data_IF_056445656921
#
_entry.id   IF_056445656921
#
_cell.length_a   1.000
_cell.length_b   1.000
_cell.length_c   1.000
_cell.angle_alpha   90.00
_cell.angle_beta   90.00
_cell.angle_gamma   90.00
#
_symmetry.space_group_name_H-M   'P 1'
#
loop_
_entity.id
_entity.type
_entity.pdbx_description
1 polymer ?
#
# COMPACT_ATOMS: atom_id res chain seq x y z
N UNK A 1 -26.74 -15.70 15.22
CA UNK A 1 -25.82 -16.31 15.09
C UNK A 1 -24.54 -15.64 14.72
N UNK A 2 -23.41 -15.17 14.96
CA UNK A 2 -22.64 -14.52 14.80
C UNK A 2 -21.51 -15.20 13.78
N UNK A 3 -21.68 -14.71 12.75
CA UNK A 3 -20.60 -15.03 11.42
C UNK A 3 -19.52 -14.80 11.84
N UNK A 4 -18.44 -15.57 11.72
CA UNK A 4 -17.09 -15.14 11.91
C UNK A 4 -16.90 -14.66 10.36
N UNK A 5 -15.85 -13.91 10.25
CA UNK A 5 -15.19 -13.66 9.29
C UNK A 5 -14.33 -14.41 8.60
N UNK A 6 -13.94 -14.99 7.81
CA UNK A 6 -13.39 -15.80 7.03
C UNK A 6 -11.96 -15.08 6.33
N UNK A 7 -11.22 -15.84 5.72
CA UNK A 7 -9.49 -16.05 5.12
C UNK A 7 -10.39 -15.11 4.09
N UNK A 8 -11.31 -15.51 3.21
CA UNK A 8 -12.04 -15.85 1.78
C UNK A 8 -12.93 -14.39 1.73
N UNK A 9 -13.34 -13.60 2.81
CA UNK A 9 -13.75 -12.70 3.17
C UNK A 9 -13.01 -11.58 3.01
N UNK A 10 -12.47 -11.70 3.95
CA UNK A 10 -10.76 -10.36 4.01
C UNK A 10 -9.92 -10.67 2.86
N UNK A 11 -9.67 -11.65 1.87
CA UNK A 11 -9.40 -11.98 0.95
C UNK A 11 -10.33 -10.89 -0.68
N UNK A 12 -11.79 -10.63 -0.41
CA UNK A 12 -12.49 -10.57 -1.02
C UNK A 12 -12.33 -9.21 -1.00
N UNK A 13 -12.14 -8.45 0.44
CA UNK A 13 -12.10 -6.93 0.48
C UNK A 13 -10.79 -6.47 0.23
N UNK A 14 -10.06 -7.57 -0.04
CA UNK A 14 -8.92 -6.58 -0.13
C UNK A 14 -8.68 -6.57 -1.94
N UNK A 15 -9.26 -7.57 -2.57
CA UNK A 15 -9.89 -7.54 -4.02
C UNK A 15 -10.65 -6.00 -4.38
N UNK A 16 -11.87 -5.95 -3.70
CA UNK A 16 -12.27 -4.70 -3.66
C UNK A 16 -11.61 -3.73 -3.56
N UNK A 17 -10.65 -3.59 -2.63
CA UNK A 17 -9.79 -2.27 -2.63
C UNK A 17 -9.24 -1.91 -3.75
N UNK A 18 -8.44 -3.30 -3.90
CA UNK A 18 -7.49 -2.67 -5.48
C UNK A 18 -8.42 -2.53 -6.67
N UNK A 19 -9.24 -2.91 -6.89
CA UNK A 19 -10.44 -2.41 -7.47
C UNK A 19 -10.62 -1.12 -7.39
N UNK A 20 -11.27 -0.32 -6.20
CA UNK A 20 -10.83 0.56 -6.32
C UNK A 20 -10.29 1.62 -6.57
N UNK A 21 -8.91 1.34 -6.31
CA UNK A 21 -7.65 1.80 -6.42
C UNK A 21 -7.47 1.94 -7.80
N UNK A 22 -7.89 0.92 -8.63
CA UNK A 22 -7.86 1.04 -9.65
C UNK A 22 -8.65 2.64 -10.60
N UNK A 23 -10.06 2.46 -10.15
CA UNK A 23 -10.78 3.36 -10.42
C UNK A 23 -10.87 4.80 -9.94
N UNK A 24 -9.74 5.31 -9.31
CA UNK A 24 -9.47 6.23 -8.30
C UNK A 24 -10.25 6.92 -7.33
N UNK A 25 -11.15 5.52 -6.66
CA UNK A 25 -12.17 5.63 -5.74
C UNK A 25 -11.36 5.54 -4.46
N UNK A 26 -10.61 6.80 -3.95
CA UNK A 26 -9.56 7.09 -2.63
C UNK A 26 -11.16 6.50 -1.22
N UNK A 27 -12.45 6.70 -1.36
CA UNK A 27 -13.34 6.72 -0.44
C UNK A 27 -13.45 5.87 0.14
N UNK A 28 -13.60 4.49 -1.12
CA UNK A 28 -14.28 2.78 -0.86
C UNK A 28 -12.81 2.49 -0.11
N UNK A 29 -11.72 2.90 -0.05
CA UNK A 29 -10.42 2.18 0.17
C UNK A 29 -10.31 2.63 1.86
N UNK A 30 -10.44 4.22 2.11
CA UNK A 30 -10.40 4.57 3.43
C UNK A 30 -12.34 4.04 4.67
N UNK A 31 -12.73 3.77 3.89
CA UNK A 31 -14.15 3.09 4.35
C UNK A 31 -13.91 1.57 5.22
N UNK A 32 -12.63 1.19 4.58
CA UNK A 32 -12.25 -0.18 5.18
C UNK A 32 -11.57 -0.24 6.04
N UNK A 33 -10.94 0.59 6.10
CA UNK A 33 -9.65 1.24 7.48
C UNK A 33 -10.46 1.25 8.65
N UNK A 34 -9.53 0.64 9.98
CA UNK A 34 -9.86 0.90 11.12
C UNK A 34 -9.53 2.67 11.81
N UNK A 35 -10.47 3.25 12.39
CA UNK A 35 -10.47 4.11 13.06
C UNK A 35 -8.86 5.17 13.55
N UNK A 36 -7.84 3.84 13.83
CA UNK A 36 -6.59 3.70 14.28
C UNK A 36 -5.55 3.27 12.97
N UNK A 37 -6.33 2.84 12.26
CA UNK A 37 -5.26 2.12 11.09
C UNK A 37 -3.77 2.69 11.31
N UNK A 38 -2.44 1.86 11.48
CA UNK A 38 -1.51 1.97 11.45
C UNK A 38 -0.66 1.89 9.54
N UNK A 39 -0.54 2.80 9.58
CA UNK A 39 0.07 2.69 7.45
C UNK A 39 1.46 2.76 7.73
N UNK A 40 2.26 1.56 7.34
CA UNK A 40 3.55 2.00 7.24
C UNK A 40 4.35 1.93 8.50
N UNK A 41 3.70 1.61 9.80
CA UNK A 41 4.44 1.59 10.86
C UNK A 41 5.09 0.59 11.29
N UNK A 42 6.45 0.53 11.57
CA UNK A 42 7.44 -0.22 11.61
C UNK A 42 8.15 0.10 13.55
N UNK A 43 9.01 -1.04 13.69
CA UNK A 43 9.09 -0.93 15.08
C UNK A 43 10.34 -0.22 15.85
N UNK A 44 10.73 -0.34 14.28
CA UNK A 44 12.08 1.37 14.27
C UNK A 44 11.81 2.10 12.59
N UNK A 45 11.73 3.34 12.38
CA UNK A 45 12.09 3.81 11.03
C UNK A 45 12.57 3.41 9.70
N UNK A 46 12.38 3.05 8.57
CA UNK A 46 12.84 2.28 7.52
C UNK A 46 13.93 3.14 7.28
N UNK A 47 14.69 2.66 5.89
CA UNK A 47 15.82 3.57 5.32
C UNK A 47 14.97 4.29 4.77
N UNK A 48 13.60 4.27 3.88
CA UNK A 48 13.37 4.54 2.84
C UNK A 48 12.76 5.82 3.78
N UNK A 49 11.57 5.67 4.81
CA UNK A 49 11.33 6.91 5.83
C UNK A 49 12.55 7.52 6.49
N UNK A 50 13.47 7.58 6.51
CA UNK A 50 14.70 8.31 6.68
C UNK A 50 15.46 9.55 5.80
N UNK A 51 15.32 8.51 4.40
CA UNK A 51 15.59 9.13 3.67
C UNK A 51 14.23 10.26 2.82
N UNK A 52 13.34 10.38 3.21
CA UNK A 52 12.36 11.10 3.14
C UNK A 52 11.15 10.56 2.06
N UNK A 53 11.03 9.34 1.73
CA UNK A 53 10.28 8.68 0.51
C UNK A 53 8.80 8.58 1.06
N UNK A 54 7.88 9.61 -0.19
CA UNK A 54 7.03 10.05 0.55
C UNK A 54 5.72 9.25 0.48
N UNK A 55 6.11 7.85 -0.42
CA UNK A 55 4.90 7.13 -0.34
C UNK A 55 4.90 5.92 0.92
N UNK A 56 5.80 6.25 1.48
CA UNK A 56 6.62 4.90 2.45
C UNK A 56 6.21 5.68 3.99
N UNK A 57 6.41 6.52 3.95
CA UNK A 57 6.15 7.91 5.32
C UNK A 57 4.92 6.60 6.40
N UNK A 58 5.15 6.65 7.72
CA UNK A 58 4.23 6.45 8.54
C UNK A 58 3.12 7.13 8.84
N UNK A 59 1.79 6.60 8.59
CA UNK A 59 0.60 7.46 8.80
C UNK A 59 -0.48 6.39 9.56
N UNK A 60 -1.47 7.61 10.28
CA UNK A 60 -2.70 6.90 11.26
C UNK A 60 -3.04 7.38 11.49
N UNK A 61 -4.77 6.18 10.78
CA UNK A 61 -5.93 6.77 10.59
C UNK A 61 -6.15 7.01 8.90
N UNK A 62 -7.57 6.89 8.51
CA UNK A 62 -7.77 7.34 7.43
C UNK A 62 -7.68 8.50 7.02
N UNK A 63 -7.87 10.19 7.60
CA UNK A 63 -7.50 10.99 7.07
C UNK A 63 -6.46 11.26 6.66
N UNK A 64 -4.97 10.56 7.77
CA UNK A 64 -3.82 10.50 7.21
C UNK A 64 -3.09 9.38 6.19
N UNK A 65 -4.02 8.92 6.25
CA UNK A 65 -3.90 7.65 5.05
C UNK A 65 -4.14 7.65 3.51
N UNK A 66 -5.30 9.51 4.07
CA UNK A 66 -6.01 10.06 2.82
C UNK A 66 -4.66 10.94 1.99
N UNK A 67 -3.75 11.40 2.55
CA UNK A 67 -2.28 11.77 2.19
C UNK A 67 -1.53 11.04 1.43
N UNK A 68 -1.70 9.68 1.56
CA UNK A 68 -0.57 8.61 0.78
C UNK A 68 -1.50 8.19 -0.61
N UNK A 69 -2.86 8.71 -0.57
CA UNK A 69 -2.55 8.24 -1.81
C UNK A 69 -2.96 9.66 -2.52
N UNK A 70 -3.21 11.29 -1.80
CA UNK A 70 -2.46 12.25 -2.69
C UNK A 70 -1.33 12.24 -3.12
N UNK A 71 -0.12 11.81 -2.48
CA UNK A 71 1.04 11.53 -3.13
C UNK A 71 0.98 10.51 -4.04
N UNK A 72 0.07 9.34 -3.92
CA UNK A 72 0.43 8.53 -5.17
C UNK A 72 -0.22 9.20 -6.63
N UNK A 73 -1.43 10.47 -6.34
CA UNK A 73 -1.82 10.76 -7.41
C UNK A 73 -1.01 12.14 -7.61
N UNK A 74 0.27 12.36 -7.38
CA UNK A 74 0.97 13.26 -7.97
C UNK A 74 2.25 12.68 -8.75
N UNK A 75 2.45 11.04 -8.94
CA UNK A 75 2.77 10.49 -9.45
C UNK A 75 2.04 9.71 -11.12
N UNK A 76 2.66 9.29 -11.66
CA UNK A 76 2.82 8.59 -13.23
C UNK A 76 2.66 7.32 -12.86
N UNK A 77 0.74 6.54 -12.79
CA UNK A 77 1.13 5.13 -13.00
C UNK A 77 1.56 4.66 -14.53
N UNK A 78 2.77 4.13 -14.59
CA UNK A 78 3.47 3.22 -15.69
C UNK A 78 2.90 1.46 -15.46
N UNK A 79 2.69 1.46 -14.73
CA UNK A 79 1.97 -0.72 -14.35
C UNK A 79 1.79 -0.71 -13.01
N UNK A 80 0.69 -1.17 -13.04
CA UNK A 80 0.23 -1.67 -11.62
C UNK A 80 -0.87 -3.24 -11.95
N UNK A 81 -0.08 -3.51 -11.43
CA UNK A 81 -0.65 -5.36 -11.41
C UNK A 81 -0.83 -6.60 -9.95
N UNK A 82 -2.11 -6.68 -9.82
CA UNK A 82 -2.03 -7.39 -8.49
C UNK A 82 -2.13 -8.91 -9.09
N UNK A 83 -0.84 -9.87 -8.81
CA UNK A 83 -0.59 -11.15 -9.47
C UNK A 83 -1.13 -11.98 -8.72
N UNK A 84 -1.26 -12.04 -6.98
CA UNK A 84 -1.92 -12.56 -6.54
C UNK A 84 -2.43 -12.04 -5.07
N UNK A 85 -3.75 -12.55 -3.99
CA UNK A 85 -3.72 -12.36 -2.81
C UNK A 85 -3.99 -13.51 -2.49
N UNK A 86 -3.57 -13.49 -1.26
CA UNK A 86 -2.59 -14.91 -0.29
C UNK A 86 -3.39 -14.37 1.03
N UNK A 87 -4.05 -15.03 1.51
CA UNK A 87 -4.86 -14.45 2.64
C UNK A 87 -5.04 -15.78 3.87
N UNK A 88 -4.76 -15.80 4.79
CA UNK A 88 -5.22 -17.10 6.13
C UNK A 88 -5.27 -15.99 7.44
N UNK A 89 -6.81 -16.36 7.92
CA UNK A 89 -6.70 -15.61 9.08
C UNK A 89 -7.32 -14.12 9.11
N UNK A 90 -6.68 -13.16 10.06
CA UNK A 90 -6.45 -12.06 10.21
C UNK A 90 -5.85 -11.59 8.80
N UNK A 91 -4.72 -12.14 8.49
CA UNK A 91 -3.41 -11.13 7.18
C UNK A 91 -3.66 -11.86 5.83
N UNK A 92 -4.07 -10.65 4.65
CA UNK A 92 -3.64 -10.90 3.53
C UNK A 92 -2.85 -10.33 3.00
N UNK A 93 -2.33 -11.06 2.07
CA UNK A 93 -0.56 -10.72 1.07
C UNK A 93 -1.32 -10.72 -0.17
N UNK A 94 -0.94 -9.29 -0.64
CA UNK A 94 -1.17 -9.06 -1.84
C UNK A 94 0.06 -9.08 -2.69
N UNK A 95 0.27 -9.91 -3.51
CA UNK A 95 1.75 -9.86 -4.75
C UNK A 95 1.32 -9.08 -5.75
N UNK A 96 2.28 -8.12 -5.67
CA UNK A 96 2.16 -6.29 -6.51
C UNK A 96 3.36 -6.32 -7.31
N UNK A 97 3.13 -6.12 -9.18
CA UNK A 97 4.23 -5.61 -9.53
C UNK A 97 3.30 -3.81 -9.46
N UNK A 98 4.58 -3.55 -9.35
CA UNK A 98 4.19 -1.52 -9.59
C UNK A 98 5.66 -0.58 -10.16
N UNK A 99 5.12 0.07 -11.08
CA UNK A 99 6.02 1.06 -11.63
C UNK A 99 5.89 2.16 -11.83
N UNK A 100 6.32 3.50 -11.47
CA UNK A 100 6.06 4.52 -11.35
C UNK A 100 6.71 5.42 -11.74
N UNK A 101 6.70 6.72 -12.04
CA UNK A 101 7.29 7.53 -12.51
C UNK A 101 7.01 9.12 -11.53
N UNK A 102 7.91 9.68 -10.51
CA UNK A 102 7.89 10.75 -10.00
C UNK A 102 7.76 11.88 -10.27
N UNK A 103 7.71 12.91 -9.56
CA UNK A 103 7.18 14.31 -10.01
C UNK A 103 8.85 14.93 -10.79
N UNK A 104 10.48 14.63 -10.21
CA UNK A 104 11.25 14.68 -10.28
C UNK A 104 12.15 14.24 -11.16
N UNK A 105 11.60 13.21 -11.72
CA UNK A 105 11.98 12.39 -12.77
C UNK A 105 12.55 10.94 -12.83
N UNK A 106 12.32 10.96 -11.46
CA UNK A 106 12.71 9.44 -11.06
C UNK A 106 12.08 8.44 -11.24
N UNK A 107 12.04 7.42 -11.35
CA UNK A 107 11.67 6.32 -11.80
C UNK A 107 11.76 4.73 -11.01
N UNK A 108 10.87 3.95 -10.73
CA UNK A 108 11.20 2.97 -10.11
C UNK A 108 9.60 1.84 -10.41
N UNK A 109 10.43 0.45 -10.73
CA UNK A 109 9.81 -0.88 -11.34
C UNK A 109 10.27 -2.02 -10.25
N UNK A 110 9.44 -2.05 -9.20
CA UNK A 110 9.01 -3.03 -8.56
C UNK A 110 8.28 -4.45 -7.84
N UNK A 111 8.54 -5.04 -7.40
CA UNK A 111 7.44 -6.42 -6.97
C UNK A 111 7.43 -6.63 -5.21
N UNK A 112 6.33 -6.53 -4.88
CA UNK A 112 6.16 -6.19 -3.83
C UNK A 112 5.26 -7.30 -3.29
N UNK A 113 5.14 -6.84 -2.20
CA UNK A 113 4.36 -7.37 -0.89
C UNK A 113 3.58 -6.62 -0.08
N UNK A 114 2.30 -6.46 -0.21
CA UNK A 114 1.32 -5.58 0.71
C UNK A 114 1.32 -6.53 1.60
N UNK A 115 0.99 -6.22 3.33
CA UNK A 115 0.60 -7.02 4.09
C UNK A 115 -0.61 -6.15 4.54
N UNK A 116 -1.89 -6.72 4.90
CA UNK A 116 -3.23 -6.06 5.22
C UNK A 116 -3.42 -6.88 6.48
N UNK A 117 -3.60 -6.34 7.68
CA UNK A 117 -3.95 -7.08 8.54
C UNK A 117 -5.61 -6.29 9.18
N UNK A 118 -5.75 -7.28 9.95
CA UNK A 118 -7.64 -7.06 9.60
C UNK A 118 -8.02 -7.13 11.55
N UNK A 119 -9.02 -6.48 11.98
CA UNK A 119 -9.35 -6.77 12.84
C UNK A 119 -10.64 -7.99 13.02
N UNK A 120 -11.22 -8.25 14.20
CA UNK A 120 -12.68 -9.14 13.99
C UNK A 120 -13.35 -9.00 13.38
N UNK A 121 -13.87 -7.38 13.15
CA UNK A 121 -14.83 -6.32 12.32
C UNK A 121 -14.45 -7.12 10.77
N UNK A 122 -13.47 -7.08 10.30
CA UNK A 122 -13.31 -7.27 8.64
C UNK A 122 -12.92 -5.26 8.68
N UNK A 123 -11.97 -4.99 9.63
CA UNK A 123 -11.18 -3.58 9.21
C UNK A 123 -9.87 -3.58 9.04
N UNK A 124 -9.08 -3.03 8.15
CA UNK A 124 -8.11 -3.30 7.98
C UNK A 124 -7.38 -2.10 9.45
N UNK A 125 -6.60 -2.72 10.22
CA UNK A 125 -6.08 -2.38 11.35
C UNK A 125 -4.53 -1.94 11.16
N UNK A 126 -3.43 -2.55 10.08
CA UNK A 126 -2.48 -2.20 9.78
C UNK A 126 -2.06 -2.60 8.32
N UNK A 127 -1.35 -1.84 7.58
CA UNK A 127 -1.06 -1.83 6.41
C UNK A 127 0.54 -1.71 6.30
N UNK A 128 1.25 -1.95 5.40
CA UNK A 128 2.94 -2.60 5.47
C UNK A 128 3.46 -3.12 3.46
N UNK A 129 4.13 -2.00 3.21
CA UNK A 129 4.63 -2.50 1.97
C UNK A 129 6.10 -3.18 2.19
N UNK A 130 5.99 -4.34 1.72
CA UNK A 130 7.51 -5.43 1.54
C UNK A 130 8.21 -4.92 0.02
N UNK A 131 8.76 -3.93 0.52
CA UNK A 131 9.52 -3.80 -1.59
C UNK A 131 10.97 -3.46 -1.31
N UNK A 132 11.62 -3.12 -2.66
CA UNK A 132 12.99 -2.92 -3.14
C UNK A 132 12.99 -1.38 -2.71
N UNK A 133 13.51 -1.38 -1.46
CA UNK A 133 13.55 0.26 -0.93
C UNK A 133 14.50 1.06 -1.43
N UNK A 134 15.54 0.22 -1.76
CA UNK A 134 16.56 1.70 -2.62
C UNK A 134 16.34 1.76 -3.79
N UNK A 135 15.44 0.75 -4.68
CA UNK A 135 14.56 1.73 -5.87
C UNK A 135 13.78 2.98 -5.58
N UNK A 136 13.15 2.43 -4.67
CA UNK A 136 12.26 3.74 -3.97
C UNK A 136 13.22 5.32 -3.63
N UNK A 137 14.18 5.00 -2.68
CA UNK A 137 14.74 5.80 -2.57
C UNK A 137 15.77 6.23 -3.75
N UNK A 138 16.31 5.93 -4.24
CA UNK A 138 16.89 6.38 -6.09
C UNK A 138 15.97 7.30 -6.71
N UNK A 139 14.94 6.98 -6.95
CA UNK A 139 13.77 7.41 -7.35
C UNK A 139 13.19 8.52 -7.28
N UNK A 140 13.13 8.60 -5.65
CA UNK A 140 12.74 9.68 -5.03
C UNK A 140 14.18 11.22 -5.04
N UNK A 141 15.41 10.81 -5.28
CA UNK A 141 16.32 11.29 -5.39
C UNK A 141 16.21 11.98 -7.14
N UNK A 142 15.50 11.71 -8.06
CA UNK A 142 15.19 11.70 -8.90
C UNK A 142 16.17 10.75 -10.29
N UNK A 143 16.17 9.58 -9.69
CA UNK A 143 17.21 8.62 -10.42
C UNK A 143 16.07 7.96 -11.37
N UNK A 144 16.31 7.66 -12.55
CA UNK A 144 15.63 6.04 -13.21
C UNK A 144 16.35 5.03 -12.77
N UNK A 145 15.86 4.43 -12.02
CA UNK A 145 16.32 3.19 -11.54
C UNK A 145 15.61 2.03 -12.37
N UNK A 146 14.88 2.08 -13.67
CA UNK A 146 14.38 1.08 -14.49
C UNK A 146 15.07 1.03 -15.30
N UNK A 147 16.45 2.11 -16.17
CA UNK A 147 17.28 1.58 -16.72
C UNK A 147 18.42 1.09 -16.07
N UNK A 148 19.07 0.51 -17.14
CA UNK A 148 20.49 -0.09 -16.23
C UNK A 148 21.50 -0.31 -17.80
#
# INVERSE_FOLDING_TARGET
MATSRTTTDNAATIADVYAAFGRGDVAAILDRLAPDVAWEEWDEPTFAQLAGVPHLLARTGPADVAGFFAVLGSYTVLDFAVLDIIGSGRQVVAEVRASFALPGGGRFADEELHLWTFDDGGRVTRFRHYSDTAKHIAATRGEDTTVR
#
